data_IF_326838182836
#
_entry.id   IF_326838182836
#
_cell.length_a   1.000
_cell.length_b   1.000
_cell.length_c   1.000
_cell.angle_alpha   90.00
_cell.angle_beta   90.00
_cell.angle_gamma   90.00
#
_symmetry.space_group_name_H-M   'P 1'
#
loop_
_entity.id
_entity.type
_entity.pdbx_description
1 polymer ?
#
# COMPACT_ATOMS: atom_id res chain seq x y z
N UNK A 1 25.25 -25.71 -17.12
CA UNK A 1 23.71 -25.03 -16.69
C UNK A 1 23.31 -24.73 -17.34
N UNK A 2 21.98 -24.82 -17.53
CA UNK A 2 21.16 -24.00 -18.55
C UNK A 2 20.48 -22.96 -18.06
N UNK A 3 20.80 -21.78 -18.67
CA UNK A 3 20.37 -20.38 -17.84
C UNK A 3 18.75 -20.17 -17.91
N UNK A 4 18.81 -19.57 -16.74
CA UNK A 4 16.91 -19.32 -16.22
C UNK A 4 16.35 -18.74 -17.16
N UNK A 5 14.93 -19.07 -17.18
CA UNK A 5 14.25 -18.73 -18.63
C UNK A 5 13.07 -18.18 -17.70
N UNK A 6 11.80 -17.16 -18.05
CA UNK A 6 11.01 -16.90 -17.83
C UNK A 6 9.62 -17.84 -18.60
N UNK A 7 9.94 -17.99 -19.28
CA UNK A 7 8.88 -19.19 -19.72
C UNK A 7 8.12 -20.22 -19.26
N UNK A 8 6.67 -20.06 -18.68
CA UNK A 8 5.74 -20.83 -18.17
C UNK A 8 5.61 -21.87 -19.08
N UNK A 9 5.60 -22.99 -19.92
CA UNK A 9 5.20 -23.72 -20.95
C UNK A 9 3.88 -24.57 -20.12
N UNK A 10 4.08 -24.58 -19.19
CA UNK A 10 2.08 -25.31 -18.77
C UNK A 10 1.28 -24.28 -18.00
N UNK A 11 0.17 -24.55 -18.15
CA UNK A 11 -1.08 -23.64 -17.05
C UNK A 11 -0.78 -24.26 -16.01
N UNK A 12 -0.89 -23.23 -14.72
CA UNK A 12 -0.95 -23.00 -13.76
C UNK A 12 -2.33 -23.08 -12.69
N UNK A 13 -2.91 -23.24 -11.40
CA UNK A 13 -4.15 -23.63 -11.15
C UNK A 13 -3.73 -22.81 -9.59
N UNK A 14 -4.01 -21.90 -9.05
CA UNK A 14 -4.52 -21.23 -8.06
C UNK A 14 -5.85 -21.65 -7.18
N UNK A 15 -5.97 -22.62 -5.89
CA UNK A 15 -7.17 -22.68 -5.91
C UNK A 15 -7.54 -21.70 -4.67
N UNK A 16 -8.90 -21.45 -4.44
CA UNK A 16 -9.26 -20.39 -3.48
C UNK A 16 -8.49 -20.95 -1.78
N UNK A 17 -8.15 -20.05 -0.80
CA UNK A 17 -7.62 -20.08 0.58
C UNK A 17 -8.79 -19.95 1.13
N UNK A 18 -9.28 -21.17 1.89
CA UNK A 18 -10.16 -20.79 3.53
C UNK A 18 -9.47 -20.78 4.25
N UNK A 19 -10.25 -19.55 5.71
CA UNK A 19 -8.94 -19.67 6.64
C UNK A 19 -9.92 -18.63 7.51
N UNK A 20 -9.71 -19.13 9.06
CA UNK A 20 -10.52 -17.83 9.92
C UNK A 20 -9.88 -16.91 9.83
N UNK A 21 -8.72 -16.48 9.28
CA UNK A 21 -7.83 -15.64 9.15
C UNK A 21 -7.07 -15.54 8.05
N UNK A 22 -7.38 -14.02 7.03
CA UNK A 22 -6.28 -14.10 5.71
C UNK A 22 -5.56 -12.87 5.49
N UNK A 23 -4.37 -12.78 5.18
CA UNK A 23 -3.53 -11.66 4.89
C UNK A 23 -3.52 -12.07 3.56
N UNK A 24 -3.99 -11.07 2.74
CA UNK A 24 -3.45 -10.93 1.01
C UNK A 24 -2.76 -9.50 0.79
N UNK A 25 -1.93 -9.91 0.24
CA UNK A 25 -1.20 -8.85 -0.63
C UNK A 25 0.01 -8.71 -1.77
N UNK A 26 0.69 -8.20 -2.72
CA UNK A 26 1.27 -8.53 -3.34
C UNK A 26 2.82 -9.12 -2.53
N UNK A 27 3.39 -8.85 -1.91
CA UNK A 27 4.26 -9.41 -1.83
C UNK A 27 4.30 -10.50 -0.71
N UNK A 28 4.95 -11.90 -0.79
CA UNK A 28 4.58 -13.02 0.65
C UNK A 28 5.72 -12.55 1.69
N UNK A 29 6.67 -11.79 2.10
CA UNK A 29 6.57 -11.27 3.04
C UNK A 29 6.20 -10.57 3.55
N UNK A 30 5.47 -9.16 3.42
CA UNK A 30 4.19 -8.36 3.83
C UNK A 30 3.17 -9.04 4.36
N UNK A 31 2.76 -10.29 3.47
CA UNK A 31 1.84 -11.08 4.27
C UNK A 31 1.70 -11.71 5.48
N UNK A 32 2.99 -12.28 5.55
CA UNK A 32 3.84 -13.06 6.44
C UNK A 32 3.53 -12.16 7.98
N UNK A 33 4.09 -10.86 7.38
CA UNK A 33 4.30 -9.97 8.66
C UNK A 33 2.78 -9.61 9.20
N UNK A 34 1.98 -9.69 8.38
CA UNK A 34 0.22 -9.39 9.01
C UNK A 34 -0.09 -10.70 10.04
N UNK A 35 0.14 -12.00 9.46
CA UNK A 35 -0.44 -12.97 9.50
C UNK A 35 0.69 -12.97 11.13
N UNK A 36 1.95 -12.82 11.19
CA UNK A 36 2.36 -12.95 12.43
C UNK A 36 2.09 -11.81 13.46
N UNK A 37 1.00 -10.44 13.07
CA UNK A 37 0.28 -9.58 14.00
C UNK A 37 -1.34 -10.43 14.58
N UNK A 38 -1.62 -11.12 13.56
CA UNK A 38 -2.77 -11.77 14.31
C UNK A 38 -2.69 -13.62 14.90
N UNK A 39 -1.06 -14.08 14.72
CA UNK A 39 -0.90 -14.83 15.69
C UNK A 39 -0.48 -14.70 16.77
N UNK A 40 -0.21 -13.37 17.25
CA UNK A 40 -0.58 -12.47 18.70
C UNK A 40 -1.12 -12.28 19.06
N UNK A 41 -2.60 -12.34 18.72
CA UNK A 41 -3.98 -12.09 18.76
C UNK A 41 -4.29 -10.77 18.78
N UNK A 42 -3.57 -9.64 17.56
CA UNK A 42 -3.68 -8.92 17.09
C UNK A 42 -5.24 -9.31 16.23
N UNK A 43 -5.80 -7.83 15.89
CA UNK A 43 -7.13 -7.94 15.12
C UNK A 43 -6.35 -7.56 13.79
N UNK A 44 -7.51 -7.36 12.29
CA UNK A 44 -7.28 -6.99 10.98
C UNK A 44 -6.73 -5.89 11.23
N UNK A 45 -7.12 -4.92 11.95
CA UNK A 45 -6.63 -3.50 11.68
C UNK A 45 -4.91 -3.60 12.10
N UNK A 46 -4.48 -4.29 12.98
CA UNK A 46 -2.82 -4.69 13.41
C UNK A 46 -2.58 -5.25 12.23
N UNK A 47 -3.22 -6.25 11.72
CA UNK A 47 -2.67 -7.36 10.41
C UNK A 47 -2.07 -6.20 9.53
N UNK A 48 -3.12 -5.47 9.08
CA UNK A 48 -2.94 -4.49 8.02
C UNK A 48 -2.30 -3.40 7.63
N UNK A 49 -1.88 -2.87 9.36
CA UNK A 49 -0.82 -1.88 9.56
C UNK A 49 0.43 -2.54 9.30
N UNK A 50 0.83 -3.97 10.10
CA UNK A 50 2.00 -4.49 10.00
C UNK A 50 2.21 -4.76 8.53
N UNK A 51 1.23 -5.37 7.50
CA UNK A 51 1.34 -5.39 6.19
C UNK A 51 1.62 -4.39 5.42
N UNK A 52 1.08 -3.31 5.86
CA UNK A 52 1.64 -2.00 5.07
C UNK A 52 2.35 -1.17 5.24
N UNK A 53 2.93 -1.37 6.48
CA UNK A 53 4.32 -0.55 6.82
C UNK A 53 5.52 -1.69 6.23
N UNK A 54 5.48 -2.91 6.56
CA UNK A 54 6.57 -3.70 5.52
C UNK A 54 6.40 -3.43 3.92
N UNK A 55 5.27 -3.20 3.52
CA UNK A 55 5.43 -2.90 2.00
C UNK A 55 6.46 -1.82 1.62
N UNK A 56 6.57 -0.88 2.60
CA UNK A 56 7.66 0.45 2.56
C UNK A 56 8.52 0.04 2.35
N UNK A 57 9.69 -1.05 3.01
CA UNK A 57 10.29 -1.70 2.23
C UNK A 57 10.47 -2.70 1.51
N UNK A 58 9.49 -3.31 1.50
CA UNK A 58 9.75 -4.81 0.80
C UNK A 58 9.18 -4.35 -0.92
N UNK A 59 8.52 -3.68 -1.00
CA UNK A 59 8.19 -3.27 -2.40
C UNK A 59 8.10 -1.87 -2.74
N UNK A 60 9.77 -1.28 -2.88
CA UNK A 60 9.77 0.26 -3.14
C UNK A 60 9.16 0.60 -4.47
N UNK A 61 9.21 -0.53 -5.53
CA UNK A 61 8.44 0.43 -6.94
C UNK A 61 7.30 0.94 -6.58
N UNK A 62 6.66 -0.10 -5.76
CA UNK A 62 5.21 0.21 -5.97
C UNK A 62 4.48 1.50 -4.45
N UNK A 63 5.31 1.39 -3.43
CA UNK A 63 5.10 2.22 -1.99
C UNK A 63 6.15 3.04 -1.21
N UNK A 64 6.09 3.40 -0.40
CA UNK A 64 6.58 4.41 0.10
C UNK A 64 6.22 4.81 1.50
N UNK A 65 7.03 5.42 2.20
CA UNK A 65 6.63 5.93 3.90
C UNK A 65 5.92 7.53 3.66
N UNK A 66 6.66 8.20 2.25
CA UNK A 66 5.82 9.34 1.75
C UNK A 66 4.64 9.54 0.69
N UNK A 67 3.83 8.12 1.03
CA UNK A 67 2.78 7.70 0.63
C UNK A 67 1.61 8.36 1.17
N UNK A 68 0.48 8.36 0.33
CA UNK A 68 -0.70 8.43 0.72
C UNK A 68 -1.42 7.30 1.45
N UNK A 69 -2.65 7.20 2.01
CA UNK A 69 -3.36 5.88 2.51
C UNK A 69 -4.64 5.97 2.35
N UNK A 70 -5.37 5.10 1.91
CA UNK A 70 -7.09 5.15 2.25
C UNK A 70 -7.18 3.20 2.87
N UNK A 71 -8.03 3.43 4.12
CA UNK A 71 -8.88 2.07 4.27
C UNK A 71 -10.71 2.32 4.23
N UNK A 72 -11.09 0.89 3.87
CA UNK A 72 -12.50 0.83 4.13
C UNK A 72 -12.53 -0.38 5.32
N UNK A 73 -13.07 -0.29 6.26
CA UNK A 73 -12.80 -1.00 7.84
C UNK A 73 -14.13 -1.37 8.40
N UNK A 74 -14.27 -2.63 8.19
CA UNK A 74 -15.54 -3.31 8.99
C UNK A 74 -15.18 -3.75 10.53
N UNK A 75 -15.90 -3.40 10.97
CA UNK A 75 -15.31 -3.51 12.91
C UNK A 75 -16.62 -5.18 13.17
N UNK A 76 -17.42 -5.52 12.09
CA UNK A 76 -18.54 -6.48 12.48
C UNK A 76 -19.98 -5.55 12.50
N UNK A 77 -19.85 -4.51 12.74
CA UNK A 77 -21.18 -3.88 13.04
C UNK A 77 -21.45 -2.80 12.06
N UNK A 78 -20.02 -2.14 11.53
CA UNK A 78 -20.10 -0.66 11.44
C UNK A 78 -19.29 -0.80 9.74
N UNK A 79 -19.43 -0.30 8.72
CA UNK A 79 -18.29 -0.02 8.15
C UNK A 79 -17.73 1.79 7.99
N UNK A 80 -16.58 1.57 8.32
CA UNK A 80 -15.44 3.40 8.06
C UNK A 80 -15.04 3.41 6.61
N UNK A 81 -14.76 4.58 6.32
CA UNK A 81 -14.24 5.30 5.17
C UNK A 81 -13.10 5.57 6.69
N UNK A 82 -11.53 5.58 5.34
CA UNK A 82 -9.91 6.70 6.29
C UNK A 82 -9.89 6.84 4.84
N UNK A 83 -10.05 8.28 4.86
CA UNK A 83 -9.25 9.03 3.59
C UNK A 83 -7.89 9.93 4.25
N UNK A 84 -6.64 9.19 4.04
CA UNK A 84 -5.30 10.20 4.19
C UNK A 84 -4.60 10.48 3.10
N UNK A 85 -5.41 11.10 2.34
CA UNK A 85 -4.43 12.09 1.16
C UNK A 85 -4.34 12.96 1.76
N UNK A 86 -2.89 13.61 1.65
CA UNK A 86 -2.64 14.92 2.18
C UNK A 86 -2.93 15.75 1.12
N UNK A 87 -2.93 16.98 1.51
CA UNK A 87 -3.13 18.14 1.06
C UNK A 87 -2.23 18.38 0.00
N UNK A 88 -2.33 19.75 -1.05
CA UNK A 88 -0.88 20.53 -1.27
C UNK A 88 -0.57 20.87 -0.60
N UNK A 89 0.61 21.01 -0.28
CA UNK A 89 1.20 22.29 0.64
C UNK A 89 0.42 24.10 0.45
N UNK A 90 0.59 24.99 1.41
CA UNK A 90 0.32 26.17 1.31
C UNK A 90 0.40 27.11 0.52
N UNK A 91 2.20 26.81 0.04
CA UNK A 91 2.72 27.56 -1.01
C UNK A 91 2.74 26.94 -2.53
N UNK A 92 1.90 25.79 -2.78
CA UNK A 92 1.54 25.28 -4.25
C UNK A 92 0.31 26.55 -4.82
N UNK A 93 0.37 27.69 -4.71
CA UNK A 93 -0.70 28.50 -5.22
C UNK A 93 -0.79 28.22 -6.79
N UNK A 94 -1.85 28.08 -7.45
CA UNK A 94 -1.62 28.13 -9.07
C UNK A 94 -1.11 29.16 -10.31
N UNK A 95 -0.64 30.12 -8.91
CA UNK A 95 0.25 31.56 -9.87
C UNK A 95 1.81 30.67 -9.82
N UNK A 96 2.31 29.78 -8.82
CA UNK A 96 3.39 29.04 -9.19
C UNK A 96 3.67 28.14 -9.95
N UNK A 97 2.57 27.38 -10.29
CA UNK A 97 2.60 26.60 -11.52
C UNK A 97 2.07 27.38 -13.18
N UNK A 98 2.03 28.94 -12.85
CA UNK A 98 1.33 29.53 -14.18
C UNK A 98 2.76 29.35 -15.33
N UNK A 99 1.92 28.73 -16.50
CA UNK A 99 2.34 28.70 -17.40
C UNK A 99 2.75 27.64 -18.25
N UNK A 100 2.46 26.30 -16.99
CA UNK A 100 2.78 24.77 -17.29
C UNK A 100 1.28 24.48 -17.32
N UNK A 101 1.60 23.52 -18.49
CA UNK A 101 -0.08 22.97 -18.64
C UNK A 101 -0.62 21.85 -18.29
N UNK A 102 0.40 20.78 -17.50
CA UNK A 102 0.09 20.02 -16.59
C UNK A 102 1.09 20.26 -15.30
N UNK A 103 0.50 19.18 -14.49
CA UNK A 103 1.51 19.04 -13.37
C UNK A 103 2.72 17.98 -14.16
N UNK A 104 4.03 18.35 -13.25
CA UNK A 104 4.87 17.94 -13.26
C UNK A 104 5.06 16.28 -12.82
N UNK A 105 5.45 15.12 -13.28
CA UNK A 105 5.31 13.87 -12.98
C UNK A 105 5.91 13.49 -11.93
N UNK A 106 7.65 14.44 -11.63
CA UNK A 106 8.87 14.42 -11.13
C UNK A 106 9.16 15.80 -10.42
N UNK A 107 9.97 15.33 -9.33
CA UNK A 107 10.59 16.67 -8.34
C UNK A 107 9.78 17.16 -7.81
N UNK A 108 10.29 18.16 -6.72
CA UNK A 108 9.95 18.58 -5.62
C UNK A 108 8.13 19.66 -5.77
N UNK A 109 7.74 19.81 -6.92
CA UNK A 109 6.53 20.51 -7.68
C UNK A 109 5.25 19.23 -7.64
N UNK A 110 5.90 18.16 -7.66
CA UNK A 110 5.10 16.78 -7.42
C UNK A 110 4.67 16.93 -6.08
N UNK A 111 5.27 16.95 -5.32
CA UNK A 111 4.59 16.37 -3.86
C UNK A 111 3.83 16.83 -2.98
N UNK A 112 3.03 15.97 -2.54
CA UNK A 112 1.21 16.72 -1.50
C UNK A 112 2.12 16.23 -0.46
N UNK A 113 1.66 16.68 0.93
CA UNK A 113 1.89 16.08 2.24
C UNK A 113 1.68 14.74 2.63
N UNK A 114 2.59 14.15 2.72
CA UNK A 114 2.41 12.48 3.13
C UNK A 114 1.68 11.84 4.22
N UNK A 115 -0.16 11.17 3.71
CA UNK A 115 -0.57 11.01 4.55
C UNK A 115 -0.95 9.80 5.25
N UNK A 116 -0.11 8.73 4.79
CA UNK A 116 0.07 7.18 5.38
C UNK A 116 0.77 7.38 6.27
N UNK A 117 1.42 8.13 7.13
CA UNK A 117 1.95 7.90 7.94
C UNK A 117 1.08 8.09 9.42
N UNK A 118 -0.03 8.48 9.28
CA UNK A 118 -0.94 9.41 9.74
C UNK A 118 -2.10 8.90 10.25
N UNK A 119 -2.57 7.99 8.97
CA UNK A 119 -3.15 6.95 8.83
C UNK A 119 -3.80 6.11 9.99
#
# INVERSE_FOLDING_TARGET
>A
MKPFDWQFPYPSQRMPILARNVVATSQPLAAQVGLRMLMKGGSAVDAVLATAIALTVLEPTSNGIGSDAFAILWDGTKLRGLNASGRSPAAWTPERYKGLQTMPTRGWDAVTVPGCVAA
#
